data_IF_404493141125
#
_entry.id   IF_404493141125
#
_cell.length_a   1.000
_cell.length_b   1.000
_cell.length_c   1.000
_cell.angle_alpha   90.00
_cell.angle_beta   90.00
_cell.angle_gamma   90.00
#
_symmetry.space_group_name_H-M   'P 1'
#
loop_
_entity.id
_entity.type
_entity.pdbx_description
1 polymer ?
#
# COMPACT_ATOMS: atom_id res chain seq x y z
N UNK A 1 77.26 -30.87 10.62
CA UNK A 1 76.69 -30.35 9.28
C UNK A 1 75.02 -29.97 9.36
N UNK A 2 74.69 -29.01 10.27
CA UNK A 2 73.55 -28.97 10.69
C UNK A 2 72.69 -28.30 9.82
N UNK A 3 71.47 -28.61 9.46
CA UNK A 3 70.36 -28.36 8.33
C UNK A 3 69.48 -27.21 9.46
N UNK A 4 69.39 -26.21 9.38
CA UNK A 4 67.77 -25.54 9.48
C UNK A 4 66.50 -25.28 8.61
N UNK A 5 65.64 -26.00 9.35
CA UNK A 5 64.76 -25.59 8.71
C UNK A 5 63.79 -24.42 9.07
N UNK A 6 63.56 -23.76 8.37
CA UNK A 6 62.76 -22.69 8.77
C UNK A 6 61.18 -22.64 8.62
N UNK A 7 60.34 -22.91 9.08
CA UNK A 7 58.98 -22.92 8.95
C UNK A 7 58.50 -21.82 8.94
N UNK A 8 58.00 -21.51 7.55
CA UNK A 8 57.12 -20.16 7.77
C UNK A 8 55.41 -20.10 8.18
N UNK A 9 55.03 -19.26 9.26
CA UNK A 9 53.93 -19.11 9.17
C UNK A 9 53.06 -18.38 8.56
N UNK A 10 52.06 -18.62 7.65
CA UNK A 10 51.46 -17.80 6.89
C UNK A 10 49.85 -17.75 7.56
N UNK A 11 49.77 -16.58 8.29
CA UNK A 11 48.50 -16.09 9.14
C UNK A 11 47.86 -15.65 7.54
N UNK A 12 46.33 -16.29 7.68
CA UNK A 12 45.70 -16.31 7.05
C UNK A 12 44.72 -15.16 7.56
N UNK A 13 44.88 -13.82 7.17
CA UNK A 13 43.99 -12.52 7.73
C UNK A 13 42.35 -12.79 6.94
N UNK A 14 41.31 -13.24 7.46
CA UNK A 14 40.69 -13.72 7.49
C UNK A 14 39.55 -11.58 7.07
N UNK A 15 39.28 -11.38 5.95
CA UNK A 15 39.21 -9.99 5.70
C UNK A 15 37.51 -9.95 5.50
N UNK A 16 37.15 -9.75 7.16
CA UNK A 16 35.62 -9.56 7.08
C UNK A 16 35.16 -8.67 5.93
N UNK A 17 34.43 -8.87 5.29
CA UNK A 17 33.75 -8.04 4.33
C UNK A 17 32.56 -7.82 5.19
N UNK A 18 32.89 -6.34 5.61
CA UNK A 18 31.54 -5.45 6.20
C UNK A 18 30.56 -5.13 5.12
N UNK A 19 29.36 -6.11 4.27
CA UNK A 19 28.48 -5.10 3.83
C UNK A 19 28.08 -3.96 4.27
N UNK A 20 28.79 -3.50 3.44
CA UNK A 20 28.33 -1.62 3.71
C UNK A 20 26.73 -1.67 3.00
N UNK A 21 25.66 -1.52 4.30
CA UNK A 21 24.49 -1.41 3.91
C UNK A 21 24.00 -0.53 3.53
N UNK A 22 23.32 -0.40 2.44
CA UNK A 22 23.09 0.71 1.06
C UNK A 22 22.57 1.51 2.39
N UNK A 23 22.70 3.46 2.28
CA UNK A 23 22.14 4.06 2.89
C UNK A 23 20.94 3.85 1.51
N UNK A 24 19.66 4.35 2.72
CA UNK A 24 18.42 4.37 2.13
C UNK A 24 18.32 6.00 1.14
N UNK A 25 18.27 6.01 0.01
CA UNK A 25 18.17 7.00 -1.09
C UNK A 25 17.79 8.22 -0.19
N UNK A 26 18.59 9.53 -0.08
CA UNK A 26 18.52 10.55 0.12
C UNK A 26 16.85 11.33 0.17
N UNK A 27 16.10 10.57 1.14
CA UNK A 27 14.93 11.05 1.38
C UNK A 27 14.54 12.77 1.52
N UNK A 28 14.04 13.52 1.14
CA UNK A 28 14.14 14.89 1.67
C UNK A 28 15.21 15.19 3.09
N UNK A 29 16.04 15.66 2.71
CA UNK A 29 17.13 16.03 3.51
C UNK A 29 16.40 16.96 4.94
N UNK A 30 15.24 17.10 4.69
CA UNK A 30 14.49 18.14 5.82
C UNK A 30 13.49 16.97 6.74
N UNK A 31 13.69 15.64 6.33
CA UNK A 31 13.00 14.40 6.85
C UNK A 31 13.20 14.02 7.95
N UNK A 32 12.68 14.25 9.40
CA UNK A 32 13.25 13.55 10.64
C UNK A 32 12.63 12.06 10.65
N UNK A 33 13.94 11.72 11.09
CA UNK A 33 13.64 9.48 11.16
C UNK A 33 12.43 9.51 11.87
N UNK A 34 11.55 9.05 11.82
CA UNK A 34 10.51 8.79 12.72
C UNK A 34 10.95 7.58 14.06
N UNK A 35 10.29 7.43 15.24
CA UNK A 35 10.64 6.61 15.86
C UNK A 35 9.39 5.80 16.87
N UNK A 36 9.40 4.30 16.01
CA UNK A 36 8.10 3.51 15.99
C UNK A 36 7.30 4.01 17.24
N UNK A 37 5.91 4.15 17.04
CA UNK A 37 5.10 4.27 18.18
C UNK A 37 5.45 6.14 18.98
N UNK A 38 6.34 6.59 18.31
CA UNK A 38 6.38 8.22 18.44
C UNK A 38 5.55 9.32 17.59
N UNK A 39 3.95 9.37 18.28
CA UNK A 39 3.78 10.43 17.29
C UNK A 39 4.40 11.61 17.08
N UNK A 40 4.25 12.33 16.40
CA UNK A 40 4.45 13.46 14.98
C UNK A 40 3.36 14.35 15.44
N UNK A 41 3.49 15.61 15.93
CA UNK A 41 2.63 16.63 16.64
C UNK A 41 2.65 17.09 15.21
N UNK A 42 1.18 17.51 14.31
CA UNK A 42 0.88 17.96 13.46
C UNK A 42 -0.26 18.93 13.27
N UNK A 43 -1.69 18.10 13.03
CA UNK A 43 -2.77 19.08 13.70
C UNK A 43 -3.38 18.34 14.29
N UNK A 44 -4.34 19.09 14.85
CA UNK A 44 -5.00 18.62 16.13
C UNK A 44 -6.07 17.03 16.46
N UNK A 45 -6.12 16.78 15.32
CA UNK A 45 -6.91 15.44 14.53
C UNK A 45 -5.63 14.53 13.97
N UNK A 46 -4.63 15.13 13.61
CA UNK A 46 -3.62 14.84 12.66
C UNK A 46 -2.54 13.41 13.94
N UNK A 47 -2.28 12.48 13.89
CA UNK A 47 -1.39 11.68 14.85
C UNK A 47 -0.38 10.73 13.57
N UNK A 48 1.08 11.20 13.65
CA UNK A 48 1.33 10.56 12.82
C UNK A 48 2.86 9.27 13.62
N UNK A 49 2.60 8.28 13.40
CA UNK A 49 3.69 7.40 14.27
C UNK A 49 4.73 6.75 13.13
N UNK A 50 6.14 6.27 13.65
CA UNK A 50 7.00 6.08 12.41
C UNK A 50 7.33 4.41 12.58
N UNK A 51 8.72 3.96 12.17
CA UNK A 51 8.56 2.54 12.22
C UNK A 51 8.28 1.93 11.04
N UNK A 52 8.27 1.64 9.95
CA UNK A 52 7.52 1.29 8.93
C UNK A 52 9.15 1.53 7.87
N UNK A 53 8.61 0.64 6.70
CA UNK A 53 9.58 0.83 5.62
C UNK A 53 8.62 1.10 4.33
N UNK A 54 8.90 2.03 3.75
CA UNK A 54 7.56 2.48 2.90
C UNK A 54 6.52 1.62 2.67
N UNK A 55 5.90 2.03 3.72
CA UNK A 55 4.21 1.34 3.84
C UNK A 55 3.65 2.17 2.83
N UNK A 56 2.97 1.22 2.14
CA UNK A 56 2.21 1.67 1.06
C UNK A 56 0.72 1.63 0.93
N UNK A 57 0.11 0.49 1.77
CA UNK A 57 -1.21 0.32 2.02
C UNK A 57 -1.45 -0.39 3.89
N UNK A 58 -2.58 0.58 4.30
CA UNK A 58 -3.08 -0.04 5.38
C UNK A 58 -4.67 -0.34 4.79
N UNK A 59 -5.17 -2.03 5.84
CA UNK A 59 -6.09 -2.39 6.09
C UNK A 59 -6.63 -2.44 7.24
N UNK A 60 -7.81 -2.59 7.72
CA UNK A 60 -8.10 -2.27 8.79
C UNK A 60 -8.64 -4.58 9.04
N UNK A 61 -8.54 -4.69 9.92
CA UNK A 61 -8.80 -6.01 10.43
C UNK A 61 -9.69 -5.47 11.94
N UNK A 62 -11.22 -5.68 11.10
CA UNK A 62 -12.23 -5.07 12.18
C UNK A 62 -12.46 -6.67 13.58
N UNK A 63 -12.11 -7.71 13.49
CA UNK A 63 -11.96 -8.65 13.92
C UNK A 63 -10.87 -9.17 15.48
N UNK A 64 -9.66 -8.18 14.74
CA UNK A 64 -8.89 -8.74 15.98
C UNK A 64 -8.33 -6.95 16.82
N UNK A 65 -9.17 -5.78 15.94
CA UNK A 65 -9.10 -4.67 15.53
C UNK A 65 -7.69 -4.10 15.95
N UNK A 66 -7.19 -4.36 14.73
CA UNK A 66 -5.81 -4.37 14.00
C UNK A 66 -6.06 -3.48 12.88
N UNK A 67 -4.42 -2.62 12.69
CA UNK A 67 -4.02 -2.45 11.31
C UNK A 67 -3.01 -3.48 10.81
N UNK A 68 -3.54 -3.82 9.64
CA UNK A 68 -2.51 -4.24 8.83
C UNK A 68 -1.99 -3.05 7.64
N UNK A 69 -0.65 -2.93 8.04
CA UNK A 69 0.54 -1.79 7.18
C UNK A 69 1.04 -3.09 6.33
N UNK A 70 1.37 -2.90 5.33
CA UNK A 70 2.10 -3.42 3.61
C UNK A 70 3.25 -2.46 3.87
N UNK A 71 4.58 -3.03 3.84
CA UNK A 71 5.96 -2.50 3.38
C UNK A 71 6.39 -2.86 2.60
N UNK A 72 6.64 -2.24 1.30
CA UNK A 72 7.45 -2.70 0.23
C UNK A 72 8.60 -2.72 -0.03
N UNK A 73 9.37 -2.21 1.30
CA UNK A 73 10.99 -2.13 1.32
C UNK A 73 11.45 -1.04 0.71
N UNK A 74 12.32 -1.32 -0.05
CA UNK A 74 12.82 -0.46 -0.87
C UNK A 74 11.96 0.45 -1.36
N UNK A 75 12.10 1.86 -1.32
CA UNK A 75 11.00 2.72 -2.32
C UNK A 75 10.87 2.75 -3.36
N UNK A 76 11.92 2.64 -4.30
CA UNK A 76 11.57 2.34 -5.85
C UNK A 76 12.34 1.53 -6.52
N UNK A 77 13.03 0.59 -5.54
CA UNK A 77 13.70 -0.64 -6.17
C UNK A 77 12.72 -1.87 -5.35
N UNK A 78 12.38 -2.66 -6.53
CA UNK A 78 12.68 -4.24 -6.47
C UNK A 78 13.77 -4.98 -5.74
N UNK A 79 13.66 -5.29 -4.33
CA UNK A 79 14.63 -5.69 -3.76
C UNK A 79 14.12 -7.12 -3.25
N UNK A 80 14.30 -8.23 -3.98
CA UNK A 80 13.90 -9.50 -3.46
C UNK A 80 13.73 -9.80 -1.84
N UNK A 81 12.76 -10.53 -1.89
CA UNK A 81 12.48 -10.49 -0.52
C UNK A 81 12.41 -9.71 0.76
N UNK A 82 12.65 -8.72 0.67
CA UNK A 82 12.46 -7.24 1.49
C UNK A 82 11.06 -6.84 1.83
N UNK A 83 10.22 -6.59 1.27
CA UNK A 83 8.62 -6.57 1.36
C UNK A 83 8.41 -7.17 2.92
N UNK A 84 7.25 -6.85 3.40
CA UNK A 84 7.09 -7.28 5.03
C UNK A 84 5.11 -6.45 5.11
N UNK A 85 4.72 -7.34 6.02
CA UNK A 85 3.84 -7.17 6.52
C UNK A 85 3.63 -6.77 7.63
N UNK A 86 3.27 -5.58 8.79
CA UNK A 86 3.49 -4.87 10.25
C UNK A 86 1.96 -4.93 10.43
N UNK A 87 1.60 -5.89 11.76
CA UNK A 87 0.66 -5.73 12.67
C UNK A 87 0.78 -4.39 13.30
N UNK A 88 -0.71 -3.67 13.24
CA UNK A 88 -0.42 -2.18 14.34
C UNK A 88 -1.54 -1.89 15.06
N UNK A 89 -1.90 -1.27 16.12
CA UNK A 89 -2.11 -0.90 17.62
C UNK A 89 -3.29 -0.16 17.07
N UNK A 90 -4.63 -0.17 17.42
CA UNK A 90 -5.34 0.87 17.03
C UNK A 90 -4.69 2.41 17.69
N UNK A 91 -3.86 2.45 18.33
CA UNK A 91 -2.86 3.75 19.31
C UNK A 91 -2.06 4.13 18.28
N UNK A 92 -1.61 3.46 17.28
CA UNK A 92 -0.81 3.75 15.95
C UNK A 92 0.98 2.99 16.38
N UNK A 93 0.65 2.49 17.64
CA UNK A 93 2.23 1.65 17.98
C UNK A 93 2.15 0.17 17.61
N UNK A 94 3.23 -0.59 16.96
CA UNK A 94 3.76 -1.61 16.59
C UNK A 94 2.95 -2.53 17.64
N UNK A 95 2.38 -3.48 16.92
CA UNK A 95 1.88 -4.60 17.68
C UNK A 95 3.34 -5.46 16.86
N UNK A 96 3.17 -6.23 15.91
CA UNK A 96 3.73 -6.88 15.13
C UNK A 96 4.73 -6.42 14.14
N UNK A 97 6.29 -5.81 14.26
CA UNK A 97 6.78 -5.03 13.12
C UNK A 97 6.65 -6.19 12.00
N UNK A 98 7.41 -7.20 11.64
CA UNK A 98 7.42 -8.40 10.61
C UNK A 98 6.53 -9.93 10.90
N UNK A 99 5.13 -9.39 10.89
CA UNK A 99 3.98 -10.73 10.71
C UNK A 99 4.45 -11.27 9.61
N UNK A 100 4.26 -10.89 8.43
CA UNK A 100 4.26 -11.60 7.13
C UNK A 100 5.49 -11.53 6.59
N UNK A 101 6.46 -12.41 5.64
CA UNK A 101 7.47 -11.89 5.09
C UNK A 101 9.23 -11.84 6.22
N UNK A 102 9.99 -11.94 5.28
CA UNK A 102 11.22 -11.44 5.53
C UNK A 102 11.86 -12.97 6.47
N UNK A 103 12.20 -14.07 5.37
CA UNK A 103 12.58 -15.09 5.78
C UNK A 103 12.04 -16.35 6.93
N UNK A 104 10.24 -16.16 6.61
CA UNK A 104 9.98 -17.15 7.14
C UNK A 104 9.03 -18.11 6.09
N UNK A 105 9.80 -19.60 6.14
CA UNK A 105 9.25 -20.62 5.37
C UNK A 105 9.18 -20.28 3.93
N UNK A 106 10.09 -19.87 3.20
CA UNK A 106 10.16 -19.47 2.26
C UNK A 106 8.42 -18.40 1.32
N UNK A 107 8.29 -17.56 2.21
CA UNK A 107 7.68 -16.38 1.77
C UNK A 107 8.27 -15.30 1.51
N UNK A 108 8.18 -15.09 0.55
CA UNK A 108 8.49 -13.95 -0.65
C UNK A 108 7.71 -12.68 -0.52
N UNK A 109 7.99 -11.52 -0.32
CA UNK A 109 7.69 -10.30 -0.54
C UNK A 109 8.81 -9.41 -1.21
N UNK A 110 8.45 -9.31 -2.39
CA UNK A 110 9.34 -8.76 -3.38
C UNK A 110 9.50 -6.83 -3.16
N UNK A 111 8.28 -6.72 -3.43
CA UNK A 111 7.74 -5.02 -3.71
C UNK A 111 6.13 -5.39 -3.42
N UNK A 112 5.79 -5.45 -2.15
CA UNK A 112 4.24 -5.56 -2.22
C UNK A 112 3.90 -4.06 -2.04
N UNK A 113 2.55 -3.69 -2.78
CA UNK A 113 2.10 -2.57 -2.21
C UNK A 113 0.62 -2.58 -2.11
N UNK A 114 -0.61 -2.42 -2.54
CA UNK A 114 -2.07 -2.36 -2.25
C UNK A 114 -2.17 -3.92 -1.35
N UNK A 115 -3.36 -3.47 -0.78
CA UNK A 115 -3.82 -5.20 -0.20
C UNK A 115 -4.98 -4.54 0.68
N UNK A 116 -5.84 -5.83 0.54
CA UNK A 116 -7.10 -5.76 0.94
C UNK A 116 -7.75 -6.77 2.26
N UNK A 117 -8.55 -6.72 2.86
CA UNK A 117 -9.19 -8.03 3.62
C UNK A 117 -10.60 -8.39 3.67
N UNK A 118 -10.15 -9.58 2.73
CA UNK A 118 -11.56 -10.34 2.44
C UNK A 118 -11.78 -12.12 3.28
N UNK A 119 -13.08 -12.46 3.46
CA UNK A 119 -13.11 -13.58 3.80
C UNK A 119 -12.07 -14.32 4.93
N UNK A 120 -11.81 -13.82 5.42
CA UNK A 120 -10.29 -14.08 6.01
C UNK A 120 -9.17 -13.85 5.62
N UNK A 121 -8.93 -13.48 4.90
CA UNK A 121 -7.71 -13.17 4.07
C UNK A 121 -7.27 -12.06 4.16
N UNK A 122 -6.22 -11.85 4.15
CA UNK A 122 -5.02 -10.56 3.58
C UNK A 122 -4.49 -11.18 2.23
N UNK A 123 -5.43 -9.69 1.23
CA UNK A 123 -4.74 -9.97 0.03
C UNK A 123 -3.45 -9.25 -0.48
N UNK A 124 -2.60 -9.17 -1.12
CA UNK A 124 -1.54 -8.09 -1.01
C UNK A 124 -1.14 -8.36 -2.71
N UNK A 125 -1.16 -7.22 -3.28
CA UNK A 125 -0.36 -7.41 -4.55
C UNK A 125 1.32 -7.55 -4.68
N UNK A 126 1.99 -7.90 -5.53
CA UNK A 126 3.41 -8.18 -5.18
C UNK A 126 3.80 -8.40 -7.06
N UNK A 127 4.72 -6.47 -6.91
CA UNK A 127 4.45 -6.98 -8.41
C UNK A 127 3.49 -6.84 -9.61
N UNK A 128 3.73 -8.28 -10.64
CA UNK A 128 2.63 -9.06 -11.22
C UNK A 128 1.77 -9.96 -10.11
N UNK A 129 2.17 -10.03 -9.31
CA UNK A 129 1.20 -11.70 -8.76
C UNK A 129 0.38 -10.78 -7.42
N UNK A 130 -1.00 -11.50 -7.28
CA UNK A 130 -1.95 -11.19 -6.64
C UNK A 130 -1.49 -12.51 -5.15
N UNK A 131 -1.07 -12.18 -3.97
CA UNK A 131 -0.98 -13.26 -3.11
C UNK A 131 -1.99 -13.13 -2.01
N UNK A 132 -1.89 -14.42 -1.39
CA UNK A 132 -2.87 -14.24 -0.17
C UNK A 132 -1.98 -15.05 1.04
N UNK A 133 -2.69 -14.42 2.37
CA UNK A 133 -2.63 -14.78 3.49
C UNK A 133 -3.73 -15.32 4.80
N UNK A 134 -3.48 -16.26 5.15
CA UNK A 134 -4.53 -16.40 6.43
C UNK A 134 -4.13 -15.26 7.18
N UNK A 135 -5.17 -14.65 7.87
CA UNK A 135 -5.81 -13.54 9.05
C UNK A 135 -5.24 -13.89 10.23
N UNK A 136 -5.29 -15.21 10.22
CA UNK A 136 -5.23 -15.61 11.73
C UNK A 136 -3.55 -15.50 12.13
N UNK A 137 -3.06 -16.19 10.94
CA UNK A 137 -2.08 -17.03 11.24
C UNK A 137 -0.59 -16.29 10.46
N UNK A 138 -0.81 -15.78 9.02
CA UNK A 138 -0.21 -15.05 8.68
C UNK A 138 0.50 -16.07 7.21
N UNK A 139 -0.11 -17.31 7.44
CA UNK A 139 0.66 -18.27 6.51
C UNK A 139 -0.48 -18.20 5.32
N UNK A 140 1.11 -18.78 4.03
CA UNK A 140 0.73 -18.47 2.61
C UNK A 140 -0.47 -19.05 2.22
N UNK A 141 -1.51 -19.11 1.99
CA UNK A 141 -2.69 -19.96 1.26
C UNK A 141 -2.53 -19.66 -0.25
N UNK A 142 -2.06 -18.91 -0.92
CA UNK A 142 -1.76 -18.81 -2.59
C UNK A 142 -1.25 -17.89 -3.06
N UNK A 143 -1.03 -18.01 -4.64
CA UNK A 143 -0.59 -16.61 -5.32
C UNK A 143 -1.08 -17.20 -6.85
N UNK A 144 -1.29 -15.68 -7.49
CA UNK A 144 -1.77 -15.59 -8.54
C UNK A 144 -1.18 -14.68 -9.87
N UNK A 145 -0.04 -15.31 -10.38
CA UNK A 145 1.12 -14.68 -10.92
C UNK A 145 -0.45 -14.06 -12.58
N UNK A 146 -0.28 -13.06 -12.99
CA UNK A 146 -1.22 -12.57 -14.31
C UNK A 146 0.00 -12.42 -15.27
N UNK A 147 -0.30 -13.02 -16.21
CA UNK A 147 0.80 -12.73 -17.30
C UNK A 147 0.32 -11.35 -17.93
N UNK A 148 1.21 -10.69 -18.53
CA UNK A 148 1.35 -9.41 -19.33
C UNK A 148 1.73 -8.24 -18.08
N UNK A 149 0.89 -8.81 -16.69
CA UNK A 149 1.37 -6.96 -15.68
C UNK A 149 2.67 -7.14 -15.65
N UNK A 150 2.91 -5.47 -15.15
CA UNK A 150 4.44 -5.56 -14.95
C UNK A 150 4.36 -4.98 -13.62
N UNK A 151 3.74 -3.74 -12.91
CA UNK A 151 3.34 -3.60 -11.71
C UNK A 151 2.01 -3.46 -11.21
N UNK A 152 1.62 -4.23 -10.50
CA UNK A 152 0.00 -3.84 -9.61
C UNK A 152 0.25 -3.09 -8.92
N UNK A 153 -0.73 -1.97 -8.33
CA UNK A 153 -0.74 -0.66 -7.63
C UNK A 153 -1.47 -1.35 -5.99
N UNK A 154 -2.94 -1.47 -6.31
CA UNK A 154 -3.83 -1.37 -4.97
C UNK A 154 -5.00 -2.39 -5.77
N UNK A 155 -5.54 -2.92 -4.79
CA UNK A 155 -6.22 -4.03 -4.83
C UNK A 155 -7.83 -4.19 -4.20
N UNK A 156 -8.84 -4.51 -4.54
CA UNK A 156 -10.35 -4.79 -3.83
C UNK A 156 -10.71 -5.67 -4.35
N UNK A 157 -11.25 -6.51 -3.47
CA UNK A 157 -11.63 -7.96 -2.78
C UNK A 157 -13.02 -8.19 -2.90
N UNK A 158 -13.68 -8.20 -4.06
CA UNK A 158 -15.20 -7.94 -4.36
C UNK A 158 -16.16 -9.91 -3.14
N UNK A 159 -17.44 -9.24 -2.72
CA UNK A 159 -17.49 -10.35 -1.51
C UNK A 159 -17.74 -11.64 -2.70
N UNK A 160 -17.60 -12.12 -3.45
CA UNK A 160 -17.90 -13.39 -4.51
C UNK A 160 -16.21 -13.58 -4.76
N UNK A 161 -15.23 -12.85 -4.15
CA UNK A 161 -13.77 -13.73 -4.49
C UNK A 161 -12.95 -12.76 -5.46
N UNK A 162 -14.10 -11.76 -6.28
CA UNK A 162 -13.62 -11.59 -7.86
C UNK A 162 -12.36 -10.43 -7.37
N UNK A 163 -11.52 -10.48 -7.60
CA UNK A 163 -10.34 -9.20 -7.42
C UNK A 163 -10.55 -8.24 -8.19
N UNK A 164 -10.52 -6.68 -7.98
CA UNK A 164 -10.18 -5.94 -8.96
C UNK A 164 -8.27 -5.30 -8.89
N UNK A 165 -7.61 -4.84 -9.93
CA UNK A 165 -6.60 -5.03 -9.49
C UNK A 165 -6.05 -3.70 -10.67
N UNK A 166 -5.81 -2.46 -9.75
CA UNK A 166 -5.14 -1.11 -11.07
C UNK A 166 -3.50 -1.73 -11.06
N UNK A 167 -2.82 -1.46 -12.26
CA UNK A 167 -1.51 -1.18 -13.06
C UNK A 167 -1.68 0.25 -13.27
N UNK A 168 -0.54 1.13 -12.30
CA UNK A 168 -0.08 2.22 -12.44
C UNK A 168 0.62 2.46 -13.73
N UNK A 169 1.27 1.32 -14.53
CA UNK A 169 2.78 1.57 -15.38
C UNK A 169 3.14 2.58 -15.89
N UNK A 170 3.19 3.18 -17.02
CA UNK A 170 4.42 4.52 -17.22
C UNK A 170 3.99 5.45 -17.84
N UNK A 171 4.41 6.38 -17.68
CA UNK A 171 3.93 7.77 -18.73
C UNK A 171 2.72 7.40 -20.61
N UNK A 172 3.53 5.89 -20.61
CA UNK A 172 2.91 5.66 -21.48
C UNK A 172 1.37 5.08 -21.33
N UNK A 173 -0.04 5.99 -21.83
CA UNK A 173 -1.02 5.29 -21.56
C UNK A 173 -1.79 3.89 -22.47
N UNK A 174 -1.24 3.31 -23.09
CA UNK A 174 -1.22 1.87 -23.44
C UNK A 174 -0.84 0.89 -22.32
N UNK A 175 0.17 1.29 -21.28
CA UNK A 175 0.54 0.68 -20.12
C UNK A 175 -0.34 0.88 -18.94
N UNK A 176 -1.61 1.66 -18.75
CA UNK A 176 -2.63 2.03 -17.93
C UNK A 176 -3.59 0.77 -17.79
N UNK A 177 -4.10 0.43 -16.78
CA UNK A 177 -4.72 -0.98 -17.02
C UNK A 177 -5.72 -1.23 -15.19
N UNK A 178 -6.78 -1.59 -15.67
CA UNK A 178 -7.22 -2.70 -14.22
C UNK A 178 -7.76 -3.81 -15.07
N UNK A 179 -6.98 -4.89 -13.71
CA UNK A 179 -7.45 -5.90 -14.20
C UNK A 179 -8.64 -6.55 -13.54
N UNK A 180 -9.65 -8.02 -13.83
CA UNK A 180 -10.27 -8.03 -13.14
C UNK A 180 -9.70 -9.83 -13.21
N UNK A 181 -9.78 -10.29 -12.10
CA UNK A 181 -9.07 -11.65 -11.58
C UNK A 181 -10.04 -12.58 -11.00
N UNK A 182 -10.80 -13.53 -11.40
CA UNK A 182 -11.83 -14.28 -11.17
C UNK A 182 -11.75 -15.10 -9.83
N UNK A 183 -12.17 -15.86 -8.67
CA UNK A 183 -11.69 -16.92 -7.88
C UNK A 183 -11.19 -18.32 -8.37
N UNK A 184 -11.38 -18.12 -9.81
CA UNK A 184 -10.29 -19.33 -10.31
C UNK A 184 -8.82 -18.86 -10.92
N UNK A 185 -8.51 -17.61 -10.66
CA UNK A 185 -7.08 -16.92 -10.71
C UNK A 185 -7.25 -16.80 -12.62
N UNK A 186 -8.56 -16.48 -13.39
CA UNK A 186 -8.88 -16.24 -14.35
C UNK A 186 -8.56 -14.79 -14.81
N UNK A 187 -7.42 -14.19 -14.96
CA UNK A 187 -7.45 -12.93 -14.74
C UNK A 187 -7.61 -12.18 -16.45
N UNK A 188 -8.28 -11.15 -16.26
CA UNK A 188 -8.44 -10.35 -18.22
C UNK A 188 -8.16 -8.99 -17.16
N UNK A 189 -8.05 -8.08 -18.70
CA UNK A 189 -7.74 -6.44 -18.45
C UNK A 189 -9.75 -6.10 -18.74
N UNK A 190 -9.83 -5.47 -17.92
CA UNK A 190 -11.27 -4.90 -17.56
C UNK A 190 -11.13 -3.66 -18.59
N UNK A 191 -10.24 -2.53 -17.97
CA UNK A 191 -10.04 -1.30 -18.82
C UNK A 191 -8.76 -1.26 -18.86
N UNK A 192 -8.37 -0.48 -20.28
CA UNK A 192 -7.00 0.02 -20.78
C UNK A 192 -6.83 1.48 -21.15
N UNK A 193 -5.79 2.04 -21.06
CA UNK A 193 -5.85 3.30 -21.61
C UNK A 193 -6.24 4.60 -21.27
N UNK A 194 -6.95 5.43 -22.07
CA UNK A 194 -7.47 6.72 -21.08
C UNK A 194 -9.28 5.95 -21.20
N UNK A 195 -9.73 6.75 -19.82
CA UNK A 195 -9.58 7.87 -19.21
C UNK A 195 -8.43 7.37 -18.16
N UNK A 196 -8.03 6.09 -17.94
CA UNK A 196 -7.04 6.11 -16.75
C UNK A 196 -5.66 7.02 -17.23
N UNK A 197 -5.52 7.62 -16.07
CA UNK A 197 -4.19 8.21 -15.90
C UNK A 197 -3.24 7.95 -14.89
N UNK A 198 -2.45 6.88 -14.82
CA UNK A 198 -1.45 6.35 -14.22
C UNK A 198 -2.22 5.58 -12.67
N UNK A 199 -3.37 5.05 -13.16
CA UNK A 199 -4.39 4.28 -12.66
C UNK A 199 -3.54 3.82 -10.73
N UNK A 200 -4.30 3.55 -9.66
CA UNK A 200 -3.58 3.78 -8.53
C UNK A 200 -4.81 3.21 -7.57
N UNK A 201 -5.56 3.67 -6.51
CA UNK A 201 -6.03 3.36 -5.43
C UNK A 201 -7.41 2.74 -6.18
N UNK A 202 -8.02 1.69 -5.91
CA UNK A 202 -9.02 1.34 -6.23
C UNK A 202 -10.12 0.36 -5.04
N UNK A 203 -11.62 1.07 -5.31
CA UNK A 203 -12.53 0.42 -3.95
C UNK A 203 -13.80 -0.15 -5.30
N UNK A 204 -14.77 -1.09 -4.29
CA UNK A 204 -16.30 -1.02 -4.54
C UNK A 204 -16.85 0.01 -4.44
N UNK A 205 -18.25 0.73 -5.04
CA UNK A 205 -19.40 1.30 -4.42
C UNK A 205 -20.20 0.38 -3.71
N UNK A 206 -21.23 0.69 -3.34
CA UNK A 206 -22.73 -0.43 -2.71
C UNK A 206 -23.17 -0.88 -3.80
N UNK A 207 -22.80 -0.30 -5.19
CA UNK A 207 -23.51 -1.16 -6.19
C UNK A 207 -22.29 -2.28 -6.59
N UNK A 208 -21.49 -2.25 -6.49
CA UNK A 208 -20.48 -3.50 -6.77
C UNK A 208 -19.58 -2.39 -7.98
N UNK A 209 -19.99 -1.11 -8.36
CA UNK A 209 -19.38 -0.43 -9.40
C UNK A 209 -17.73 -0.42 -8.90
N UNK A 210 -17.05 -0.31 -9.82
CA UNK A 210 -15.24 -0.34 -9.36
C UNK A 210 -15.19 1.18 -9.63
N UNK A 211 -14.35 1.59 -8.67
CA UNK A 211 -14.09 2.87 -8.62
C UNK A 211 -12.31 3.40 -8.60
N UNK A 212 -11.82 3.93 -9.54
CA UNK A 212 -10.21 4.17 -9.72
C UNK A 212 -9.95 5.65 -9.43
N UNK A 213 -9.04 5.78 -8.99
CA UNK A 213 -8.39 7.04 -8.51
C UNK A 213 -7.28 7.09 -9.55
N UNK A 214 -6.63 8.46 -9.78
CA UNK A 214 -5.61 8.69 -10.93
C UNK A 214 -4.22 8.93 -10.30
N UNK A 215 -2.90 8.92 -9.93
CA UNK A 215 -1.68 9.30 -9.02
C UNK A 215 -1.82 10.69 -11.00
N UNK A 216 -2.14 10.55 -12.54
CA UNK A 216 -1.73 11.24 -12.74
C UNK A 216 -3.05 12.96 -13.06
N UNK A 217 -3.42 12.48 -12.27
CA UNK A 217 -4.88 14.20 -12.40
C UNK A 217 -5.75 13.67 -10.77
N UNK A 218 -6.72 14.53 -11.03
CA UNK A 218 -7.82 14.23 -9.32
C UNK A 218 -8.87 13.83 -10.29
N UNK A 219 -9.23 13.31 -11.14
CA UNK A 219 -10.05 12.22 -11.33
C UNK A 219 -10.19 11.01 -10.72
N UNK A 220 -11.86 10.85 -10.21
CA UNK A 220 -12.28 9.94 -9.33
C UNK A 220 -13.23 9.22 -10.66
N UNK A 221 -12.66 7.99 -10.93
CA UNK A 221 -13.90 7.11 -12.26
C UNK A 221 -14.39 6.09 -12.04
N UNK A 222 -15.83 5.79 -12.11
CA UNK A 222 -16.48 5.07 -11.88
C UNK A 222 -16.91 4.18 -13.01
N UNK A 223 -16.74 2.46 -13.09
CA UNK A 223 -17.08 2.17 -13.89
C UNK A 223 -17.85 0.72 -13.46
N UNK A 224 -18.92 0.16 -14.69
CA UNK A 224 -19.72 -1.03 -14.38
C UNK A 224 -19.15 -2.09 -14.08
N UNK A 225 -18.98 -3.14 -13.52
CA UNK A 225 -18.50 -4.68 -13.12
C UNK A 225 -17.95 -4.64 -14.84
N UNK A 226 -18.57 -4.43 -15.80
CA UNK A 226 -17.78 -4.70 -17.36
C UNK A 226 -17.21 -3.99 -17.96
N UNK A 227 -16.77 -2.89 -17.38
CA UNK A 227 -15.34 -1.81 -17.39
C UNK A 227 -16.38 -0.61 -18.15
N UNK A 228 -17.33 -0.62 -18.18
CA UNK A 228 -18.01 0.75 -18.77
C UNK A 228 -18.06 2.18 -18.01
N UNK A 229 -17.04 3.25 -18.25
CA UNK A 229 -17.25 4.27 -17.54
C UNK A 229 -18.65 4.74 -17.36
N UNK A 230 -19.15 5.06 -16.12
CA UNK A 230 -20.31 5.15 -15.75
C UNK A 230 -20.36 7.03 -15.14
N UNK A 231 -19.45 7.36 -14.26
CA UNK A 231 -19.02 8.54 -13.71
C UNK A 231 -17.58 9.39 -13.91
N UNK A 232 -17.57 10.37 -13.67
CA UNK A 232 -15.82 10.53 -13.98
C UNK A 232 -16.58 12.14 -12.11
N UNK A 233 -15.94 11.65 -10.97
CA UNK A 233 -15.70 12.88 -10.31
C UNK A 233 -14.48 13.26 -10.58
N UNK A 234 -14.30 14.71 -9.45
CA UNK A 234 -13.24 15.01 -9.00
C UNK A 234 -12.85 15.53 -7.76
N UNK A 235 -11.69 14.91 -7.28
CA UNK A 235 -11.23 15.09 -6.06
C UNK A 235 -10.44 16.82 -5.90
N UNK A 236 -10.29 17.39 -4.84
CA UNK A 236 -9.60 18.50 -4.43
C UNK A 236 -8.67 18.81 -4.41
N UNK A 237 -7.69 18.10 -5.34
CA UNK A 237 -5.72 17.68 -5.39
C UNK A 237 -5.76 16.68 -6.80
N UNK A 238 -4.48 16.62 -7.14
CA UNK A 238 -4.05 16.15 -7.81
C UNK A 238 -3.11 14.95 -7.53
N UNK A 239 -2.87 13.84 -8.02
CA UNK A 239 -1.84 13.36 -7.27
C UNK A 239 -2.58 11.90 -6.39
N UNK A 240 -3.89 11.52 -6.96
CA UNK A 240 -4.70 10.80 -5.88
C UNK A 240 -3.82 9.37 -5.73
N UNK A 241 -4.34 8.63 -4.87
CA UNK A 241 -3.13 7.82 -4.53
C UNK A 241 -4.40 6.45 -3.63
N UNK A 242 -4.87 6.40 -2.47
CA UNK A 242 -5.58 6.07 -1.68
C UNK A 242 -6.94 6.25 -1.82
N UNK A 243 -7.93 5.34 -1.82
CA UNK A 243 -9.08 5.65 -2.01
C UNK A 243 -10.45 4.88 -0.97
N UNK A 244 -11.34 5.50 -0.10
CA UNK A 244 -12.41 4.39 0.38
C UNK A 244 -13.70 4.94 0.06
N UNK A 245 -14.07 4.32 -0.15
CA UNK A 245 -15.99 4.00 -0.53
C UNK A 245 -17.00 3.84 0.58
N UNK A 246 -17.08 4.30 1.44
CA UNK A 246 -18.42 4.00 2.26
C UNK A 246 -19.82 3.83 2.48
N UNK A 247 -20.33 2.59 2.99
CA UNK A 247 -21.77 2.10 2.36
C UNK A 247 -22.55 3.37 1.95
N UNK A 248 -22.27 4.29 2.65
CA UNK A 248 -23.55 5.32 2.11
C UNK A 248 -23.01 6.00 0.79
N UNK A 249 -21.42 5.83 0.05
CA UNK A 249 -21.08 6.26 -0.87
C UNK A 249 -20.46 7.21 -1.76
N UNK A 250 -20.35 7.49 0.32
CA UNK A 250 -19.02 8.87 0.80
C UNK A 250 -17.70 8.43 0.36
N UNK A 251 -16.68 9.17 -0.33
CA UNK A 251 -15.69 8.68 -1.01
C UNK A 251 -14.63 9.30 -0.22
N UNK A 252 -13.59 8.61 0.31
CA UNK A 252 -12.22 9.51 0.61
C UNK A 252 -11.07 9.34 0.21
N UNK A 253 -10.67 10.11 -0.58
CA UNK A 253 -9.44 10.20 -1.32
C UNK A 253 -7.99 10.71 -0.96
N UNK A 254 -6.90 9.79 -0.95
CA UNK A 254 -5.73 11.21 -0.72
C UNK A 254 -4.87 11.52 -2.06
N UNK A 255 -3.94 12.10 -1.60
CA UNK A 255 -3.05 12.66 -2.73
C UNK A 255 -1.84 12.66 -2.29
N UNK A 256 -1.13 11.62 -2.63
CA UNK A 256 0.44 11.19 -2.62
C UNK A 256 1.54 12.39 -3.06
N UNK A 257 0.89 13.08 -4.34
CA UNK A 257 1.94 14.45 -4.34
C UNK A 257 1.38 15.82 -3.49
N UNK A 258 0.28 16.23 -2.63
CA UNK A 258 0.30 16.93 -1.99
C UNK A 258 -0.25 16.93 -0.85
N UNK A 259 -0.22 16.02 -0.11
CA UNK A 259 -0.26 15.24 1.01
C UNK A 259 -1.80 15.77 1.64
N UNK A 260 -2.63 15.90 1.23
CA UNK A 260 -3.92 16.04 1.32
C UNK A 260 -5.23 14.61 1.24
N UNK A 261 -6.05 15.20 1.96
CA UNK A 261 -7.29 14.00 2.02
C UNK A 261 -8.75 15.11 1.88
N UNK A 262 -8.72 14.54 0.60
CA UNK A 262 -10.42 14.88 0.34
C UNK A 262 -11.41 13.52 0.48
N UNK A 263 -12.77 14.76 1.00
CA UNK A 263 -14.07 13.88 0.98
C UNK A 263 -14.93 14.19 -0.35
N UNK A 264 -15.63 12.92 -0.48
CA UNK A 264 -16.58 13.37 -1.76
C UNK A 264 -17.87 12.81 -1.32
N UNK A 265 -18.59 13.58 -1.26
CA UNK A 265 -20.61 12.63 -0.50
C UNK A 265 -21.04 12.78 -2.04
N UNK A 266 -21.75 11.94 -2.23
CA UNK A 266 -22.53 11.34 -3.13
C UNK A 266 -23.13 12.72 -3.62
N UNK A 267 -23.25 13.15 -5.24
CA UNK A 267 -23.90 14.43 -5.13
C UNK A 267 -23.46 15.52 -5.45
N UNK A 268 -21.90 15.63 -4.37
CA UNK A 268 -21.24 16.71 -4.09
C UNK A 268 -19.94 17.53 -4.44
N UNK A 269 -19.75 18.30 -4.72
CA UNK A 269 -18.31 18.71 -4.93
C UNK A 269 -17.28 18.36 -3.73
N UNK A 270 -16.04 17.66 -3.80
CA UNK A 270 -15.31 17.62 -3.26
C UNK A 270 -14.82 18.52 -2.00
N UNK A 271 -14.51 18.12 -1.02
CA UNK A 271 -14.09 19.23 0.27
C UNK A 271 -12.40 18.56 0.74
N UNK A 272 -11.80 19.51 1.22
CA UNK A 272 -10.24 19.50 1.83
C UNK A 272 -10.77 19.06 2.60
N UNK A 273 -10.33 17.41 3.41
CA UNK A 273 -10.85 17.68 5.09
C UNK A 273 -9.33 17.12 5.96
N UNK A 274 -8.49 16.87 5.36
CA UNK A 274 -6.84 16.79 5.97
C UNK A 274 -5.78 17.35 5.28
N UNK A 275 -4.56 18.35 5.43
CA UNK A 275 -3.44 18.53 5.07
C UNK A 275 -2.04 17.71 5.72
N UNK A 276 -1.16 18.10 5.29
CA UNK A 276 0.10 17.99 5.88
C UNK A 276 0.80 16.46 6.01
N UNK A 277 0.20 15.83 5.53
CA UNK A 277 -0.04 14.39 5.19
C UNK A 277 1.60 13.90 4.59
N UNK A 278 2.64 14.51 3.96
CA UNK A 278 3.43 14.54 2.64
C UNK A 278 3.23 12.52 2.46
N UNK A 279 3.33 12.50 1.06
CA UNK A 279 3.15 11.72 0.54
C UNK A 279 2.02 10.16 1.19
N UNK A 280 0.71 10.82 1.56
CA UNK A 280 -0.27 10.31 1.81
C UNK A 280 -0.64 8.95 0.88
N UNK A 281 -0.47 7.56 1.09
CA UNK A 281 -0.85 6.54 -0.24
C UNK A 281 -2.06 5.72 0.34
N UNK A 282 -2.10 4.64 -0.14
CA UNK A 282 -3.35 3.62 -0.27
C UNK A 282 -3.86 3.82 1.67
N UNK A 283 -5.12 4.01 1.86
CA UNK A 283 -5.55 4.28 3.31
C UNK A 283 -6.82 3.29 3.57
N UNK A 284 -7.29 3.08 4.91
CA UNK A 284 -8.53 2.01 5.36
C UNK A 284 -8.98 3.18 6.48
N UNK A 285 -10.59 2.76 6.12
CA UNK A 285 -11.32 3.40 7.46
C UNK A 285 -11.43 2.48 8.64
N UNK A 286 -11.29 3.52 9.77
CA UNK A 286 -11.22 2.42 11.03
C UNK A 286 -12.89 2.55 11.36
N UNK A 287 -13.92 2.00 11.13
CA UNK A 287 -15.52 2.18 11.33
C UNK A 287 -15.98 1.93 13.03
N UNK A 288 -14.82 1.43 13.61
CA UNK A 288 -14.91 1.50 15.00
C UNK A 288 -14.91 3.05 15.52
N UNK A 289 -13.75 3.77 15.02
CA UNK A 289 -13.40 4.80 15.66
C UNK A 289 -13.95 6.10 15.00
N UNK A 290 -14.07 5.88 13.40
CA UNK A 290 -15.29 7.03 12.36
C UNK A 290 -13.43 7.69 12.47
N UNK A 291 -12.01 7.00 11.55
CA UNK A 291 -11.17 7.73 11.20
C UNK A 291 -10.58 7.16 10.37
N UNK A 292 -9.48 7.71 9.62
CA UNK A 292 -8.66 7.19 8.38
C UNK A 292 -7.41 6.79 8.69
N UNK A 293 -6.66 5.83 8.10
CA UNK A 293 -5.71 5.48 8.82
C UNK A 293 -4.36 5.46 7.36
N UNK A 294 -3.79 6.24 7.21
CA UNK A 294 -3.41 6.62 5.82
C UNK A 294 -1.52 6.42 5.75
N UNK A 295 -0.78 5.55 5.46
CA UNK A 295 0.26 5.66 5.30
C UNK A 295 1.55 6.59 4.39
N UNK A 296 2.23 7.05 4.66
CA UNK A 296 2.81 8.03 4.46
C UNK A 296 4.47 7.18 3.64
N UNK A 297 4.12 7.14 2.87
CA UNK A 297 4.99 5.92 1.96
C UNK A 297 6.36 5.91 2.42
N UNK A 298 7.02 7.32 1.66
CA UNK A 298 8.54 7.41 1.94
C UNK A 298 8.99 8.41 3.04
N UNK A 299 7.98 8.64 3.88
CA UNK A 299 8.25 9.26 5.50
C UNK A 299 8.12 7.68 6.10
N UNK A 300 7.83 6.70 5.89
CA UNK A 300 8.37 5.48 6.74
C UNK A 300 7.09 5.29 7.93
N UNK A 301 6.16 5.96 7.59
CA UNK A 301 5.34 5.87 8.79
C UNK A 301 3.41 6.14 8.07
N UNK A 302 2.99 5.72 9.26
CA UNK A 302 1.61 5.54 9.09
C UNK A 302 0.92 7.49 9.62
N UNK A 303 -0.08 7.89 9.57
CA UNK A 303 -0.72 9.00 9.73
C UNK A 303 -2.41 8.75 10.19
N UNK A 304 -2.65 8.72 11.06
CA UNK A 304 -4.56 8.43 11.74
C UNK A 304 -4.77 9.58 12.14
N UNK A 305 -5.94 10.41 10.81
CA UNK A 305 -6.75 11.60 10.93
C UNK A 305 -7.98 10.77 11.64
N UNK A 306 -8.54 11.81 12.23
CA UNK A 306 -9.82 11.47 13.27
C UNK A 306 -11.13 12.50 12.20
N UNK A 307 -12.45 11.80 12.02
CA UNK A 307 -12.95 12.54 11.19
C UNK A 307 -14.01 13.06 11.99
N UNK A 308 -14.28 13.32 12.98
CA UNK A 308 -15.03 13.79 13.77
C UNK A 308 -16.24 13.16 13.77
N UNK A 309 -17.25 14.08 14.84
CA UNK A 309 -18.93 13.20 15.01
C UNK A 309 -19.52 13.62 13.46
N UNK A 310 -20.40 12.30 12.86
CA UNK A 310 -20.65 11.98 11.36
C UNK A 310 -21.83 13.01 11.82
N UNK A 311 -22.12 14.61 11.04
CA UNK A 311 -23.58 15.75 11.19
C UNK A 311 -24.72 14.79 10.27
#
# INVERSE_FOLDING_TARGET
MRNLFCTALMFAGAATLVLAQAQPPAGDATAKPFVAGTPLKQQPNVKTYGGFRFAESVSYDADRDLYVAVNAGMAQDVVPNDGYVSLVNPDGTAHTLKWIGVNRNGLTLNHPLGSDIANGMLYVVDIDTVRWFDMKTGEPKGATPVAGATRFNDLEVAADGTIYTTQTGTTDPASWRVYKITPKGEATVLVSGAPLNLPNGIALDPKGNIVVVNVGNNAVLTFSPDGKLLTTEESTDPGNDGLVVLPDGTKYVSSVRLGTVARIRPGQKAEKIADGIPTAASMTYDSKRNRLVIPMNDWNAITIVELGPQK
#
